data_IF_263619684096
#
_entry.id   IF_263619684096
#
_cell.length_a   1.000
_cell.length_b   1.000
_cell.length_c   1.000
_cell.angle_alpha   90.00
_cell.angle_beta   90.00
_cell.angle_gamma   90.00
#
_symmetry.space_group_name_H-M   'P 1'
#
loop_
_entity.id
_entity.type
_entity.pdbx_description
1 polymer ?
#
# COMPACT_ATOMS: atom_id res chain seq x y z
N UNK A 1 37.20 39.70 8.92
CA UNK A 1 35.95 39.96 10.53
C UNK A 1 35.90 38.57 11.08
N UNK A 2 36.76 38.91 12.34
CA UNK A 2 36.31 37.61 13.23
C UNK A 2 35.16 37.80 13.87
N UNK A 3 34.58 36.49 13.67
CA UNK A 3 32.94 36.13 14.54
C UNK A 3 33.79 36.12 15.78
N UNK A 4 32.80 37.10 16.82
CA UNK A 4 33.27 36.54 18.39
C UNK A 4 32.84 35.00 18.41
N UNK A 5 33.56 34.39 19.10
CA UNK A 5 33.41 33.11 19.80
C UNK A 5 31.72 32.74 20.23
N UNK A 6 31.46 33.74 21.42
CA UNK A 6 30.25 34.34 21.85
C UNK A 6 29.06 34.23 21.01
N UNK A 7 29.32 34.80 19.86
CA UNK A 7 28.08 34.86 19.09
C UNK A 7 27.86 33.13 18.67
N UNK A 8 28.93 32.59 18.09
CA UNK A 8 28.69 31.23 17.70
C UNK A 8 28.17 30.35 18.54
N UNK A 9 28.26 30.25 20.03
CA UNK A 9 27.70 29.56 20.65
C UNK A 9 26.02 29.90 21.25
N UNK A 10 26.02 30.97 21.18
CA UNK A 10 24.31 31.62 21.44
C UNK A 10 23.86 30.86 20.03
N UNK A 11 24.14 31.13 19.07
CA UNK A 11 23.37 30.51 17.50
C UNK A 11 23.24 29.00 17.49
N UNK A 12 23.84 28.13 18.30
CA UNK A 12 24.05 27.04 18.67
C UNK A 12 22.74 26.68 19.37
N UNK A 13 23.11 27.51 20.89
CA UNK A 13 21.76 27.22 21.59
C UNK A 13 20.11 27.43 20.86
N UNK A 14 20.19 28.12 19.98
CA UNK A 14 18.61 28.81 19.81
C UNK A 14 18.15 27.65 18.33
N UNK A 15 19.30 27.11 18.04
CA UNK A 15 19.11 26.21 16.87
C UNK A 15 18.85 24.61 17.67
N UNK A 16 19.65 24.37 19.08
CA UNK A 16 19.14 23.51 19.82
C UNK A 16 17.95 23.33 20.52
N UNK A 17 17.01 24.85 20.36
CA UNK A 17 16.38 24.74 21.45
C UNK A 17 14.84 24.76 20.16
N UNK A 18 15.13 24.61 19.28
CA UNK A 18 13.90 24.62 18.13
C UNK A 18 13.37 23.49 18.01
N UNK A 19 13.79 22.31 18.09
CA UNK A 19 13.82 20.78 18.19
C UNK A 19 13.19 20.15 19.12
N UNK A 20 12.58 20.73 20.43
CA UNK A 20 11.91 20.30 20.88
C UNK A 20 10.36 20.69 21.00
N UNK A 21 10.00 21.94 20.07
CA UNK A 21 8.69 22.57 20.13
C UNK A 21 8.29 21.74 18.92
N UNK A 22 7.89 20.51 18.51
CA UNK A 22 7.29 19.16 17.95
C UNK A 22 6.49 18.63 19.05
N UNK A 23 6.13 19.33 19.72
CA UNK A 23 5.03 18.62 20.85
C UNK A 23 3.77 18.88 19.91
N UNK A 24 3.03 18.39 19.09
CA UNK A 24 2.01 18.06 18.72
C UNK A 24 1.26 17.12 19.77
N UNK A 25 -0.01 17.86 20.77
CA UNK A 25 -0.53 17.42 21.82
C UNK A 25 -1.71 16.88 21.21
N UNK A 26 -1.42 15.36 20.87
CA UNK A 26 -2.70 14.68 20.59
C UNK A 26 -2.99 14.54 22.43
N UNK A 27 -4.47 14.88 22.18
CA UNK A 27 -5.22 15.11 23.21
C UNK A 27 -5.15 13.28 23.59
N UNK A 28 -4.79 13.16 24.78
CA UNK A 28 -4.60 12.24 25.67
C UNK A 28 -5.98 11.46 26.05
N UNK A 29 -6.37 10.15 25.50
CA UNK A 29 -7.64 9.97 25.15
C UNK A 29 -8.02 9.39 26.94
N UNK A 30 -9.10 10.43 27.60
CA UNK A 30 -9.22 10.33 29.64
C UNK A 30 -10.33 9.26 28.92
N UNK A 31 -10.14 8.39 30.31
CA UNK A 31 -10.62 6.67 30.00
C UNK A 31 -11.99 6.81 31.03
N UNK A 32 -12.80 7.78 30.40
CA UNK A 32 -14.40 8.31 30.58
C UNK A 32 -15.15 8.07 29.44
N UNK A 33 -14.78 7.09 28.50
CA UNK A 33 -15.67 7.16 27.75
C UNK A 33 -15.52 5.47 27.09
N UNK A 34 -17.04 5.10 27.93
CA UNK A 34 -17.32 3.91 27.35
C UNK A 34 -17.60 4.23 26.02
N UNK A 35 -16.59 3.42 25.40
CA UNK A 35 -16.61 4.16 23.85
C UNK A 35 -17.75 3.85 22.77
N UNK A 36 -18.59 4.51 22.60
CA UNK A 36 -19.96 4.44 21.77
C UNK A 36 -18.88 4.00 20.45
N UNK A 37 -18.91 2.97 19.80
CA UNK A 37 -18.31 2.40 18.90
C UNK A 37 -19.02 2.94 17.39
N UNK A 38 -18.69 4.37 17.20
CA UNK A 38 -19.01 5.08 15.94
C UNK A 38 -19.04 4.30 14.72
N UNK A 39 -19.68 3.21 14.32
CA UNK A 39 -19.64 2.97 13.07
C UNK A 39 -19.21 3.88 11.76
N UNK A 40 -18.46 3.86 10.71
CA UNK A 40 -18.63 4.69 9.95
C UNK A 40 -18.45 3.73 8.46
N UNK A 41 -19.92 4.81 8.00
CA UNK A 41 -20.36 4.13 6.79
C UNK A 41 -19.79 4.96 5.54
N UNK A 42 -19.96 4.35 4.25
CA UNK A 42 -19.59 4.94 3.30
C UNK A 42 -21.04 5.77 2.45
N UNK A 43 -21.02 6.99 1.58
CA UNK A 43 -22.22 7.27 1.76
C UNK A 43 -23.27 6.72 0.91
N UNK A 44 -22.84 5.65 -0.32
CA UNK A 44 -23.41 4.76 -0.83
C UNK A 44 -23.60 3.67 -0.06
N UNK A 45 -23.31 3.27 1.12
CA UNK A 45 -24.00 2.36 1.81
C UNK A 45 -25.22 3.10 2.46
N UNK A 46 -25.19 3.95 3.31
CA UNK A 46 -26.66 4.52 3.62
C UNK A 46 -27.58 4.81 2.52
N UNK A 47 -27.21 4.81 1.48
CA UNK A 47 -28.06 5.27 0.07
C UNK A 47 -28.57 3.96 -0.78
N UNK A 48 -27.87 3.04 -0.50
CA UNK A 48 -27.84 1.98 -1.76
C UNK A 48 -27.38 0.57 -1.58
N UNK A 49 -27.95 0.38 0.17
CA UNK A 49 -26.65 -1.21 0.49
C UNK A 49 -27.10 -1.84 0.03
N UNK A 50 -28.13 -2.47 -0.99
CA UNK A 50 -28.44 -3.47 -1.93
C UNK A 50 -27.06 -4.04 -3.07
N UNK A 51 -26.64 -2.86 -3.45
CA UNK A 51 -25.94 -2.64 -4.57
C UNK A 51 -24.22 -2.17 -3.66
N UNK A 52 -24.12 -1.75 -2.56
CA UNK A 52 -22.89 -1.34 -1.56
C UNK A 52 -22.32 -3.04 -1.78
N UNK A 53 -20.85 -2.97 -1.84
CA UNK A 53 -19.67 -4.08 -1.50
C UNK A 53 -20.18 -3.92 0.43
N UNK A 54 -20.15 -5.31 1.34
CA UNK A 54 -20.13 -5.03 2.64
C UNK A 54 -18.65 -5.17 2.64
N UNK A 55 -18.23 -4.68 4.13
CA UNK A 55 -17.11 -4.30 4.64
C UNK A 55 -15.74 -5.73 4.48
N UNK A 56 -16.58 -6.42 4.86
CA UNK A 56 -15.76 -7.66 4.63
C UNK A 56 -15.31 -8.14 3.49
N UNK A 57 -16.69 -8.22 2.59
CA UNK A 57 -16.21 -7.73 0.82
C UNK A 57 -15.18 -7.40 0.34
N UNK A 58 -15.18 -6.07 0.60
CA UNK A 58 -14.41 -5.07 0.95
C UNK A 58 -13.05 -5.02 1.09
N UNK A 59 -12.72 -5.85 2.18
CA UNK A 59 -11.12 -6.21 2.67
C UNK A 59 -10.95 -7.34 1.85
N UNK A 60 -11.50 -8.33 1.12
CA UNK A 60 -11.57 -9.73 0.83
C UNK A 60 -10.89 -9.39 -0.03
N UNK A 61 -11.34 -8.77 -1.16
CA UNK A 61 -11.30 -7.90 -2.54
C UNK A 61 -9.93 -7.41 -2.22
N UNK A 62 -9.53 -6.89 -1.11
CA UNK A 62 -8.28 -6.00 -1.01
C UNK A 62 -7.45 -7.33 -0.99
N UNK A 63 -7.56 -7.98 -0.14
CA UNK A 63 -6.32 -9.32 -0.29
C UNK A 63 -6.04 -10.13 -1.52
N UNK A 64 -7.08 -10.41 -1.48
CA UNK A 64 -7.58 -11.28 -3.14
C UNK A 64 -6.31 -10.40 -4.21
N UNK A 65 -6.62 -8.98 -4.14
CA UNK A 65 -5.48 -8.09 -5.25
C UNK A 65 -4.44 -8.25 -4.62
N UNK A 66 -4.17 -8.69 -3.57
CA UNK A 66 -2.74 -8.06 -3.29
C UNK A 66 -2.10 -9.62 -3.23
N UNK A 67 -2.87 -11.09 -3.08
CA UNK A 67 -2.41 -12.65 -3.56
C UNK A 67 -2.09 -12.36 -4.69
N UNK A 68 -2.81 -11.52 -5.43
CA UNK A 68 -3.12 -12.03 -7.68
C UNK A 68 -1.53 -11.26 -7.54
N UNK A 69 -1.32 -10.21 -7.31
CA UNK A 69 0.28 -9.61 -7.43
C UNK A 69 1.15 -10.16 -7.43
N UNK A 70 1.03 -10.42 -6.23
CA UNK A 70 2.13 -11.56 -5.66
C UNK A 70 2.63 -12.79 -6.49
N UNK A 71 1.46 -13.19 -6.59
CA UNK A 71 1.44 -14.24 -7.86
C UNK A 71 1.76 -14.34 -8.89
N UNK A 72 1.46 -13.02 -9.81
CA UNK A 72 1.91 -12.60 -11.14
C UNK A 72 3.29 -12.06 -11.27
N UNK A 73 3.29 -11.92 -9.71
CA UNK A 73 4.89 -11.64 -9.27
C UNK A 73 6.29 -12.83 -9.51
N UNK A 74 5.89 -13.74 -9.04
CA UNK A 74 6.48 -14.77 -9.07
C UNK A 74 6.30 -15.65 -10.26
N UNK A 75 5.35 -15.64 -11.29
CA UNK A 75 5.26 -15.93 -12.39
C UNK A 75 6.41 -15.09 -13.40
N UNK A 76 6.31 -13.93 -13.44
CA UNK A 76 7.12 -12.95 -14.51
C UNK A 76 8.80 -13.56 -13.70
N UNK A 77 8.97 -13.90 -12.52
CA UNK A 77 10.22 -14.25 -12.26
C UNK A 77 10.93 -15.46 -12.50
N UNK A 78 9.90 -16.61 -12.98
CA UNK A 78 10.06 -18.22 -13.60
C UNK A 78 9.63 -17.67 -15.25
N UNK A 79 9.29 -16.98 -15.65
CA UNK A 79 9.19 -17.08 -16.85
C UNK A 79 10.43 -16.25 -18.07
N UNK A 80 10.99 -17.97 -18.93
CA UNK A 80 12.43 -17.39 -19.58
C UNK A 80 11.82 -15.91 -20.92
N UNK A 81 12.12 -14.95 -20.24
CA UNK A 81 11.95 -13.57 -20.95
C UNK A 81 13.26 -12.91 -21.10
N UNK A 82 13.37 -11.76 -22.02
CA UNK A 82 15.13 -10.83 -21.88
C UNK A 82 14.54 -10.35 -20.43
N UNK A 83 15.54 -10.10 -19.73
CA UNK A 83 15.38 -9.04 -18.12
C UNK A 83 15.07 -8.05 -18.56
N UNK A 84 15.51 -6.89 -20.12
CA UNK A 84 14.86 -5.73 -20.02
C UNK A 84 13.23 -5.82 -20.22
N UNK A 85 12.82 -6.66 -20.37
CA UNK A 85 11.33 -7.30 -20.79
C UNK A 85 10.63 -7.50 -19.62
N UNK A 86 11.31 -8.19 -18.76
CA UNK A 86 10.43 -8.44 -17.15
C UNK A 86 10.90 -7.53 -16.19
N UNK A 87 11.85 -6.48 -16.74
CA UNK A 87 11.72 -5.29 -15.50
C UNK A 87 10.71 -4.59 -15.84
N UNK A 88 10.59 -4.70 -16.73
CA UNK A 88 9.17 -3.48 -17.49
C UNK A 88 7.72 -3.99 -17.07
N UNK A 89 7.69 -5.19 -17.02
CA UNK A 89 6.46 -6.13 -16.47
C UNK A 89 6.68 -5.78 -14.98
N UNK A 90 7.91 -6.01 -14.50
CA UNK A 90 7.60 -6.30 -12.70
C UNK A 90 7.14 -4.29 -12.21
N UNK A 91 7.95 -3.41 -13.04
CA UNK A 91 7.40 -1.68 -12.64
C UNK A 91 5.69 -1.67 -13.58
N UNK A 92 5.67 -2.35 -14.56
CA UNK A 92 4.20 -2.14 -14.46
C UNK A 92 3.07 -2.81 -13.68
N UNK A 93 3.32 -3.94 -13.00
CA UNK A 93 2.85 -4.64 -12.04
C UNK A 93 2.97 -3.66 -10.71
N UNK A 94 3.65 -3.15 -10.60
CA UNK A 94 3.90 -1.75 -9.03
C UNK A 94 2.98 -0.53 -9.45
N UNK A 95 2.75 0.06 -10.99
CA UNK A 95 2.10 1.12 -10.97
C UNK A 95 0.80 0.59 -11.43
N UNK A 96 0.78 -0.13 -12.24
CA UNK A 96 -0.69 -0.43 -13.16
C UNK A 96 -0.46 -2.13 -13.26
N UNK A 97 -1.02 -2.98 -12.41
CA UNK A 97 -0.85 -4.21 -12.43
C UNK A 97 -2.10 -4.85 -13.19
N UNK A 98 -2.65 -4.35 -13.20
CA UNK A 98 -3.78 -4.69 -14.79
C UNK A 98 -3.60 -4.06 -16.71
N UNK A 99 -2.59 -3.15 -16.71
CA UNK A 99 -2.11 -3.10 -17.36
C UNK A 99 -2.23 -4.21 -18.80
N UNK A 100 -2.51 -3.82 -19.85
CA UNK A 100 -2.64 -4.46 -21.08
C UNK A 100 -1.36 -5.14 -22.04
N UNK A 101 0.01 -4.45 -21.42
CA UNK A 101 0.76 -5.50 -21.74
C UNK A 101 1.09 -6.56 -20.75
N UNK A 102 0.69 -6.18 -19.34
CA UNK A 102 1.36 -7.23 -18.46
C UNK A 102 -0.15 -8.63 -18.86
N UNK A 103 -1.09 -8.20 -18.86
CA UNK A 103 -2.31 -8.87 -19.09
C UNK A 103 -2.33 -10.38 -19.98
N UNK A 104 -1.60 -9.19 -21.31
CA UNK A 104 -1.35 -9.96 -22.54
C UNK A 104 -0.06 -11.52 -22.25
N UNK A 105 0.27 -10.60 -21.55
CA UNK A 105 1.93 -11.88 -21.18
C UNK A 105 1.37 -13.09 -20.10
N UNK A 106 0.49 -12.56 -19.65
CA UNK A 106 0.12 -13.55 -18.02
C UNK A 106 -0.86 -14.41 -19.11
N UNK A 107 -1.75 -14.16 -20.19
CA UNK A 107 -2.66 -15.21 -21.11
C UNK A 107 -1.85 -15.68 -21.91
N UNK A 108 -1.07 -15.37 -22.27
CA UNK A 108 0.14 -16.48 -22.96
C UNK A 108 0.84 -17.26 -22.44
N UNK A 109 0.65 -17.47 -21.17
CA UNK A 109 1.04 -18.34 -20.53
C UNK A 109 0.43 -19.60 -20.41
N UNK A 110 0.14 -20.46 -21.50
CA UNK A 110 -0.39 -22.32 -20.83
C UNK A 110 -0.10 -22.81 -19.94
N UNK A 111 -1.05 -22.87 -19.07
CA UNK A 111 -1.21 -24.23 -18.26
C UNK A 111 -1.65 -25.03 -18.54
N UNK A 112 -0.24 -26.38 -19.02
CA UNK A 112 -0.82 -27.44 -19.47
C UNK A 112 -1.84 -27.46 -17.93
N UNK A 113 -3.32 -27.42 -18.20
CA UNK A 113 -4.41 -28.19 -17.24
C UNK A 113 -3.83 -29.62 -17.32
N UNK A 114 -3.71 -30.09 -16.33
CA UNK A 114 -3.33 -31.79 -16.05
C UNK A 114 -4.81 -32.03 -15.82
N UNK A 115 -4.98 -32.54 -17.15
CA UNK A 115 -6.50 -33.14 -16.96
C UNK A 115 -6.38 -34.73 -17.33
N UNK A 116 -5.97 -35.16 -15.59
CA UNK A 116 -6.95 -36.73 -15.99
C UNK A 116 -5.33 -37.68 -15.46
N UNK A 117 -4.89 -37.56 -14.15
CA UNK A 117 -4.94 -39.05 -13.45
C UNK A 117 -6.33 -39.53 -12.85
N UNK A 118 -6.58 -39.81 -13.56
CA UNK A 118 -7.72 -41.65 -13.26
C UNK A 118 -6.24 -42.56 -13.28
N UNK A 119 -5.74 -43.40 -11.97
CA UNK A 119 -6.04 -44.53 -11.70
C UNK A 119 -5.60 -44.57 -10.29
#
# INVERSE_FOLDING_TARGET
MKIPHCWVVCLCLFFAGAAVMTAQDLPKKTETDKATQVQRHTVMEKFAPDISLTAEERQQKRLDRMAEIEFRRRVLDTLDIPERRRLKLLLDLKYNPFSDRLNRTMAEIKFEDDDGIDD
#
